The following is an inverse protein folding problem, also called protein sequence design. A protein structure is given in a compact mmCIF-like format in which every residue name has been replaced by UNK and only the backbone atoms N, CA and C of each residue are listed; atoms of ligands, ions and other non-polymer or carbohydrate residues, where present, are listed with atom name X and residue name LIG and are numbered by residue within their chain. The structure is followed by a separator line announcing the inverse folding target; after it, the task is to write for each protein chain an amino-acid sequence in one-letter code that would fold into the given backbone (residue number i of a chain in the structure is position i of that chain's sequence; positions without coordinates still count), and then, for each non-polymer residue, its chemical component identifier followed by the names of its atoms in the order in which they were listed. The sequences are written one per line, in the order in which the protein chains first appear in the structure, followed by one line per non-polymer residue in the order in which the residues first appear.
data_IF_839642575644
#
_entry.id   IF_839642575644
#
_cell.length_a   1.000
_cell.length_b   1.000
_cell.length_c   1.000
_cell.angle_alpha   90.00
_cell.angle_beta   90.00
_cell.angle_gamma   90.00
#
_symmetry.space_group_name_H-M   'P 1'
#
loop_
_entity.id
_entity.type
_entity.pdbx_description
1 polymer ?
#
# COMPACT_ATOMS: atom_id res chain seq x y z
N UNK A 1 6.27 9.77 -13.30
CA UNK A 1 5.75 8.21 -14.18
C UNK A 1 7.52 8.11 -14.74
N UNK A 2 7.70 6.51 -15.34
CA UNK A 2 8.89 6.13 -15.86
C UNK A 2 9.08 6.06 -17.22
N UNK A 3 10.16 6.83 -17.83
CA UNK A 3 10.84 6.71 -19.34
C UNK A 3 11.72 6.31 -19.45
N UNK A 4 11.82 5.10 -20.46
CA UNK A 4 13.08 4.94 -20.82
C UNK A 4 13.22 4.88 -22.11
N UNK A 5 14.09 5.11 -22.77
CA UNK A 5 14.23 5.80 -24.22
C UNK A 5 15.21 4.72 -24.86
N UNK A 6 14.68 4.10 -26.73
CA UNK A 6 15.19 3.55 -27.46
C UNK A 6 16.01 3.86 -28.64
N UNK A 7 16.52 3.71 -29.03
CA UNK A 7 17.53 3.97 -30.11
C UNK A 7 17.18 2.94 -31.76
N UNK A 8 15.94 2.36 -31.29
CA UNK A 8 15.50 1.54 -32.70
C UNK A 8 13.94 1.72 -32.32
N UNK A 9 13.32 1.07 -33.56
CA UNK A 9 11.89 0.72 -34.30
C UNK A 9 11.71 -0.92 -34.32
N UNK A 10 10.22 -1.11 -34.28
CA UNK A 10 10.20 -2.65 -34.48
C UNK A 10 10.22 -2.78 -35.74
N UNK A 11 11.47 -3.77 -36.34
CA UNK A 11 11.95 -3.99 -37.83
C UNK A 11 11.22 -5.37 -38.40
N UNK A 12 10.58 -6.32 -37.51
CA UNK A 12 10.10 -7.94 -37.58
C UNK A 12 8.50 -8.14 -37.16
N UNK A 13 8.13 -8.25 -37.61
CA UNK A 13 6.59 -8.68 -37.68
C UNK A 13 6.30 -10.60 -36.89
N UNK A 14 6.08 -10.32 -35.36
CA UNK A 14 5.93 -11.85 -34.87
C UNK A 14 4.53 -11.78 -34.73
N UNK A 15 4.69 -13.44 -34.39
CA UNK A 15 3.41 -13.80 -34.57
C UNK A 15 2.07 -13.43 -33.71
N UNK A 16 2.54 -12.78 -32.75
CA UNK A 16 1.13 -12.01 -31.93
C UNK A 16 1.63 -10.80 -32.18
N UNK A 17 1.48 -10.41 -33.37
CA UNK A 17 1.23 -9.21 -33.72
C UNK A 17 -0.01 -8.91 -34.36
N UNK A 18 -0.91 -7.66 -34.10
CA UNK A 18 -2.21 -7.45 -34.85
C UNK A 18 -1.94 -7.79 -36.14
N UNK A 19 -2.84 -8.53 -36.67
CA UNK A 19 -2.90 -8.73 -38.15
C UNK A 19 -2.98 -6.94 -39.27
N UNK A 20 -3.44 -6.31 -38.47
CA UNK A 20 -3.56 -4.65 -38.54
C UNK A 20 -2.42 -3.94 -38.40
N UNK A 21 -1.19 -4.50 -37.98
CA UNK A 21 -0.11 -3.37 -37.71
C UNK A 21 0.68 -3.73 -38.90
N UNK A 22 0.68 -2.33 -40.00
CA UNK A 22 1.33 -2.18 -41.00
C UNK A 22 3.11 -1.73 -40.62
N UNK A 23 3.92 -2.54 -40.21
CA UNK A 23 5.18 -2.77 -40.09
C UNK A 23 6.38 -1.99 -40.81
N UNK A 24 5.84 -2.21 -42.36
CA UNK A 24 6.73 -1.55 -43.44
C UNK A 24 6.13 -0.22 -43.21
N UNK A 25 4.78 0.89 -43.41
CA UNK A 25 4.56 1.76 -43.30
C UNK A 25 4.69 2.97 -41.65
N UNK A 26 4.74 2.54 -40.86
CA UNK A 26 4.49 2.64 -39.54
C UNK A 26 5.39 2.32 -38.71
N UNK A 27 6.59 3.25 -37.75
CA UNK A 27 6.97 3.33 -37.30
C UNK A 27 6.85 2.66 -35.68
N UNK A 28 6.82 1.22 -35.18
CA UNK A 28 6.85 1.10 -33.76
C UNK A 28 7.73 0.87 -33.12
N UNK A 29 7.36 1.03 -31.78
CA UNK A 29 8.66 0.89 -30.74
C UNK A 29 8.74 -1.21 -30.78
N UNK A 30 10.07 -1.73 -30.53
CA UNK A 30 10.10 -2.95 -30.24
C UNK A 30 8.84 -3.34 -28.83
N UNK A 31 8.08 -4.96 -29.02
CA UNK A 31 7.72 -5.44 -27.78
C UNK A 31 8.28 -5.40 -26.72
N UNK A 32 9.48 -5.96 -26.69
CA UNK A 32 10.15 -5.86 -25.20
C UNK A 32 10.33 -4.81 -24.93
N UNK A 33 10.67 -3.53 -25.10
CA UNK A 33 10.47 -2.40 -24.68
C UNK A 33 9.21 -2.01 -23.98
N UNK A 34 8.11 -1.85 -24.55
CA UNK A 34 6.44 -1.91 -23.58
C UNK A 34 6.76 -3.13 -22.61
N UNK A 35 7.26 -4.69 -22.99
CA UNK A 35 7.10 -5.36 -22.13
C UNK A 35 7.92 -5.19 -20.48
N UNK A 36 9.07 -4.23 -20.75
CA UNK A 36 10.59 -4.20 -20.07
C UNK A 36 9.66 -2.84 -19.33
N UNK A 37 9.05 -2.02 -20.16
CA UNK A 37 8.17 -0.87 -18.79
C UNK A 37 7.12 -1.73 -17.46
N UNK A 38 6.41 -2.60 -18.58
CA UNK A 38 5.36 -3.50 -17.13
C UNK A 38 6.47 -3.91 -16.15
N UNK A 39 7.47 -4.42 -16.46
CA UNK A 39 8.27 -5.53 -15.61
C UNK A 39 8.89 -4.16 -14.68
N UNK A 40 9.01 -2.81 -14.71
CA UNK A 40 9.83 -1.45 -14.46
C UNK A 40 8.96 -0.97 -13.43
N UNK A 41 7.41 -0.86 -14.17
CA UNK A 41 6.16 -0.22 -13.11
C UNK A 41 6.30 -0.91 -12.15
N UNK A 42 6.03 -2.75 -12.23
CA UNK A 42 5.35 -3.65 -11.52
C UNK A 42 6.52 -4.12 -10.25
N UNK A 43 7.61 -4.12 -10.45
CA UNK A 43 8.95 -3.59 -9.61
C UNK A 43 8.99 -3.01 -8.42
N UNK A 44 8.50 -1.62 -8.83
CA UNK A 44 8.54 -0.73 -7.83
C UNK A 44 7.67 -0.73 -6.98
N UNK A 45 8.32 -0.52 -5.41
CA UNK A 45 7.33 -0.77 -4.05
C UNK A 45 8.22 0.66 -3.35
N UNK A 46 7.00 1.65 -3.04
CA UNK A 46 7.29 2.49 -2.54
C UNK A 46 6.98 2.10 -0.55
N UNK A 47 8.46 1.79 -0.25
CA UNK A 47 8.90 1.70 1.63
C UNK A 47 8.45 3.24 2.29
N UNK A 48 6.94 3.30 2.68
CA UNK A 48 6.59 4.33 3.50
C UNK A 48 7.48 3.68 5.29
N UNK A 49 8.18 4.83 5.33
CA UNK A 49 8.55 4.72 6.76
C UNK A 49 7.74 4.84 7.42
N UNK A 50 6.63 4.11 8.64
CA UNK A 50 6.01 4.04 9.83
C UNK A 50 5.76 5.77 10.23
N UNK A 51 5.14 6.71 9.32
CA UNK A 51 4.72 8.09 10.28
C UNK A 51 3.78 7.56 11.23
N UNK A 52 5.07 8.18 12.60
CA UNK A 52 4.12 8.54 13.57
C UNK A 52 2.87 9.16 13.25
N UNK A 53 1.85 8.96 14.04
CA UNK A 53 0.78 10.06 13.70
C UNK A 53 1.23 11.79 14.43
N UNK A 54 1.03 12.50 12.87
CA UNK A 54 0.87 13.68 13.36
C UNK A 54 2.11 14.30 14.02
N UNK A 55 2.44 15.64 13.79
CA UNK A 55 3.65 16.21 14.54
C UNK A 55 3.20 16.85 15.48
N UNK A 56 3.71 16.35 16.81
CA UNK A 56 4.10 17.13 17.58
C UNK A 56 5.38 17.65 17.50
N UNK A 57 5.55 19.05 17.68
CA UNK A 57 6.80 19.95 17.90
C UNK A 57 7.99 19.55 18.84
N UNK A 58 8.76 19.22 18.10
CA UNK A 58 10.34 18.90 18.75
C UNK A 58 11.01 18.00 18.52
N UNK A 59 11.95 17.96 17.48
CA UNK A 59 13.08 17.66 17.23
C UNK A 59 14.06 16.25 17.37
N UNK A 60 13.52 14.96 16.88
CA UNK A 60 14.97 13.99 16.94
C UNK A 60 14.33 13.02 16.28
N UNK A 61 15.51 12.68 15.24
CA UNK A 61 15.24 11.79 14.24
C UNK A 61 15.82 9.97 13.98
N UNK A 62 15.22 10.02 15.43
CA UNK A 62 16.44 8.48 16.10
C UNK A 62 15.44 7.59 16.61
N UNK A 63 14.51 7.43 16.67
CA UNK A 63 13.30 6.50 17.43
C UNK A 63 12.96 5.94 16.43
N UNK A 64 13.45 5.07 15.45
CA UNK A 64 12.79 3.72 14.90
C UNK A 64 12.80 2.62 15.95
N UNK A 65 11.24 2.44 16.03
CA UNK A 65 11.36 1.33 17.27
C UNK A 65 11.60 -0.04 16.50
N UNK A 66 12.74 -0.39 16.97
CA UNK A 66 13.43 -1.86 16.11
C UNK A 66 12.26 -2.68 16.42
N UNK A 67 11.72 -3.33 15.16
CA UNK A 67 10.59 -4.69 14.89
C UNK A 67 9.43 -3.67 14.47
N UNK A 68 9.61 -2.62 13.75
CA UNK A 68 8.44 -2.22 12.97
C UNK A 68 8.93 -2.38 11.83
N UNK A 69 7.77 -3.31 10.90
CA UNK A 69 8.65 -3.34 9.87
C UNK A 69 7.86 -2.49 8.54
N UNK A 70 8.69 -1.95 8.04
CA UNK A 70 8.49 -0.73 6.85
C UNK A 70 7.04 -1.49 5.92
N UNK A 71 6.04 0.18 5.95
CA UNK A 71 5.06 -0.34 5.32
C UNK A 71 5.47 -0.13 3.94
N UNK A 72 4.79 -1.29 2.89
CA UNK A 72 5.36 -1.49 1.57
C UNK A 72 3.80 -1.17 0.84
N UNK A 73 3.85 -0.42 -0.14
CA UNK A 73 2.98 -0.19 -1.16
C UNK A 73 3.22 0.10 -2.35
N UNK A 74 2.05 -0.70 -3.10
CA UNK A 74 2.67 -0.69 -4.61
C UNK A 74 2.16 0.93 -5.41
N UNK A 75 2.33 1.81 -5.60
CA UNK A 75 2.21 3.01 -6.03
C UNK A 75 1.91 3.01 -7.50
N UNK A 76 1.12 3.82 -8.33
CA UNK A 76 0.44 3.61 -9.61
C UNK A 76 1.22 4.69 -10.03
N UNK A 77 2.25 3.95 -11.00
CA UNK A 77 3.34 4.78 -11.76
C UNK A 77 2.75 4.77 -13.31
N UNK A 78 2.65 5.31 -14.23
CA UNK A 78 2.80 5.84 -15.92
C UNK A 78 4.34 4.92 -16.41
N UNK A 79 4.48 3.98 -17.23
CA UNK A 79 5.38 3.98 -17.75
C UNK A 79 5.66 3.88 -19.46
N UNK A 80 6.39 4.70 -19.94
CA UNK A 80 6.21 4.25 -21.20
C UNK A 80 7.57 4.76 -21.46
N UNK A 81 7.92 4.32 -23.12
CA UNK A 81 8.53 4.10 -24.01
C UNK A 81 9.11 5.18 -24.53
N UNK A 82 10.24 6.05 -24.86
CA UNK A 82 10.17 6.99 -26.19
C UNK A 82 11.29 6.34 -27.10
N UNK A 83 10.92 6.48 -28.28
CA UNK A 83 11.33 5.64 -29.82
C UNK A 83 11.31 6.84 -30.88
N UNK A 84 12.65 6.67 -31.79
CA UNK A 84 12.57 7.32 -32.85
C UNK A 84 12.14 6.81 -34.03
N UNK A 85 10.81 6.77 -33.66
CA UNK A 85 9.80 6.83 -34.91
C UNK A 85 9.48 8.08 -35.02
N UNK A 86 9.23 8.28 -36.81
CA UNK A 86 9.01 9.32 -37.49
C UNK A 86 7.59 9.17 -37.57
N UNK A 87 6.53 10.90 -37.26
CA UNK A 87 5.14 10.93 -37.32
C UNK A 87 5.36 12.34 -37.74
N UNK A 88 3.72 13.11 -38.43
CA UNK A 88 3.83 14.51 -38.00
C UNK A 88 2.58 13.98 -36.86
N UNK A 89 3.16 14.17 -35.73
CA UNK A 89 2.33 13.83 -34.58
C UNK A 89 0.84 15.13 -34.42
N UNK A 90 1.07 16.25 -35.34
CA UNK A 90 -0.20 16.90 -35.64
C UNK A 90 -1.72 16.55 -36.42
N UNK A 91 -1.19 15.51 -37.12
CA UNK A 91 -1.93 14.96 -37.97
C UNK A 91 -2.83 13.67 -38.08
N UNK A 92 -1.52 12.82 -37.35
CA UNK A 92 -1.29 11.49 -37.09
C UNK A 92 -2.08 11.29 -35.27
N UNK A 93 -2.69 10.32 -35.01
CA UNK A 93 -3.01 9.83 -33.74
C UNK A 93 -1.98 8.90 -33.65
N UNK A 94 -1.55 9.17 -31.89
CA UNK A 94 -0.17 8.36 -31.05
C UNK A 94 -1.12 6.53 -31.27
N UNK A 95 -0.13 5.36 -31.88
CA UNK A 95 -0.63 4.25 -31.92
C UNK A 95 -0.95 3.61 -30.59
N UNK A 96 -0.38 3.91 -29.38
CA UNK A 96 -0.46 3.41 -28.85
C UNK A 96 -0.85 4.74 -27.36
N UNK A 97 -2.23 5.13 -28.23
CA UNK A 97 -2.79 6.25 -26.82
C UNK A 97 -3.89 5.63 -26.17
N UNK A 98 -4.65 4.52 -26.65
CA UNK A 98 -5.89 3.61 -25.84
C UNK A 98 -4.92 2.57 -25.17
N UNK A 99 -3.20 2.52 -24.94
CA UNK A 99 -2.55 1.46 -23.68
C UNK A 99 -2.29 2.75 -23.17
N UNK A 100 -2.23 3.36 -23.30
CA UNK A 100 -1.50 5.04 -22.79
C UNK A 100 -3.08 5.50 -21.61
N UNK A 101 -4.03 5.24 -22.45
CA UNK A 101 -5.22 5.45 -21.33
C UNK A 101 -5.94 4.68 -20.39
N UNK A 102 -5.61 3.40 -21.04
CA UNK A 102 -6.52 2.29 -20.22
C UNK A 102 -5.60 1.65 -19.52
N UNK A 103 -4.37 1.67 -19.52
CA UNK A 103 -3.38 0.46 -18.61
C UNK A 103 -2.23 1.64 -18.11
N UNK A 104 -2.17 3.09 -18.53
CA UNK A 104 -0.75 3.75 -18.41
C UNK A 104 0.39 3.31 -18.46
N UNK A 105 0.38 2.70 -19.63
CA UNK A 105 1.75 1.75 -20.44
C UNK A 105 1.52 2.33 -21.75
N UNK A 106 2.84 2.69 -22.52
CA UNK A 106 2.75 3.13 -23.84
C UNK A 106 3.91 3.37 -24.49
N UNK A 107 3.66 4.09 -25.56
CA UNK A 107 4.89 4.72 -26.33
C UNK A 107 4.77 6.32 -26.51
N UNK A 108 6.08 6.94 -26.70
CA UNK A 108 5.67 7.89 -27.46
C UNK A 108 7.11 8.41 -28.34
N UNK A 109 6.44 8.79 -29.61
CA UNK A 109 7.82 8.48 -31.03
C UNK A 109 8.14 9.81 -30.86
N UNK A 110 9.27 10.28 -30.59
CA UNK A 110 10.46 11.17 -30.22
C UNK A 110 11.42 11.72 -31.37
N UNK A 111 11.37 12.77 -32.44
CA UNK A 111 12.19 13.17 -33.03
C UNK A 111 12.37 14.61 -33.32
N UNK A 112 13.18 15.17 -33.40
CA UNK A 112 13.33 16.26 -33.28
C UNK A 112 12.07 17.85 -34.47
N UNK A 113 11.33 17.79 -34.46
CA UNK A 113 11.06 19.00 -34.80
C UNK A 113 11.17 19.66 -36.07
N UNK A 114 10.86 19.83 -37.17
CA UNK A 114 11.13 21.11 -38.19
C UNK A 114 10.39 22.51 -38.16
N UNK A 115 10.98 23.12 -37.76
CA UNK A 115 10.49 24.40 -37.52
C UNK A 115 11.58 25.67 -38.27
N UNK A 116 11.41 25.42 -39.57
CA UNK A 116 12.52 26.63 -40.28
C UNK A 116 12.27 26.33 -41.81
N UNK A 117 11.52 27.83 -41.92
CA UNK A 117 11.69 28.05 -43.39
C UNK A 117 12.67 28.28 -43.89
N UNK A 118 13.65 27.33 -44.91
CA UNK A 118 14.94 27.51 -45.42
C UNK A 118 14.39 28.55 -46.38
N UNK A 119 14.91 29.86 -46.32
CA UNK A 119 14.90 31.05 -47.12
C UNK A 119 15.49 30.79 -48.37
N UNK A 120 14.96 29.65 -49.03
CA UNK A 120 15.21 29.33 -50.56
C UNK A 120 14.56 28.42 -51.05
N UNK A 121 13.72 28.69 -51.53
CA UNK A 121 12.83 27.96 -52.64
C UNK A 121 11.30 28.40 -52.30
N UNK A 122 10.68 28.87 -53.08
CA UNK A 122 8.89 29.68 -53.23
C UNK A 122 8.40 28.51 -53.78
N UNK A 123 8.59 27.41 -53.89
CA UNK A 123 8.04 26.66 -55.11
C UNK A 123 7.48 25.24 -54.58
N UNK A 124 7.62 24.90 -52.95
CA UNK A 124 7.05 23.50 -52.39
C UNK A 124 7.08 23.89 -50.74
N UNK A 125 5.53 23.51 -51.03
CA UNK A 125 4.47 23.50 -49.96
C UNK A 125 5.44 22.51 -48.90
N UNK A 126 6.32 22.82 -48.01
CA UNK A 126 7.52 21.76 -47.29
C UNK A 126 6.26 21.59 -45.91
N UNK A 127 6.00 20.30 -45.70
CA UNK A 127 4.98 19.47 -44.42
C UNK A 127 5.73 19.77 -43.19
N UNK A 128 5.10 20.67 -42.59
CA UNK A 128 6.03 21.04 -41.07
C UNK A 128 5.60 19.85 -40.26
N UNK A 129 6.47 19.15 -39.75
CA UNK A 129 6.01 17.99 -38.77
C UNK A 129 6.18 18.42 -37.63
N UNK A 130 5.80 17.84 -36.61
CA UNK A 130 5.61 18.28 -34.93
C UNK A 130 6.04 16.59 -34.47
N UNK A 131 7.44 16.36 -34.25
CA UNK A 131 7.65 15.27 -33.23
C UNK A 131 7.73 14.77 -31.80
N UNK A 132 7.19 16.18 -31.78
CA UNK A 132 6.99 16.17 -30.03
C UNK A 132 5.76 16.56 -29.20
N UNK A 133 4.92 16.62 -30.67
CA UNK A 133 3.26 17.23 -29.83
C UNK A 133 2.39 15.92 -28.53
N UNK A 134 2.59 14.48 -29.19
CA UNK A 134 2.18 14.28 -27.91
C UNK A 134 2.70 14.24 -26.85
N UNK A 135 3.73 14.11 -26.56
CA UNK A 135 4.43 13.74 -25.41
C UNK A 135 4.21 15.02 -24.61
N UNK A 136 4.00 16.25 -25.58
CA UNK A 136 4.05 17.74 -24.83
C UNK A 136 1.93 17.81 -24.57
N UNK A 137 1.49 17.59 -25.39
CA UNK A 137 -0.32 17.33 -25.01
C UNK A 137 -0.25 16.07 -23.27
N UNK A 138 0.28 15.11 -23.68
CA UNK A 138 0.45 13.84 -22.29
C UNK A 138 0.97 15.01 -20.93
N UNK A 139 1.74 15.63 -21.10
CA UNK A 139 2.68 16.43 -19.78
C UNK A 139 1.93 17.52 -20.04
N UNK A 140 1.26 18.38 -20.66
CA UNK A 140 0.39 19.27 -20.47
C UNK A 140 -1.06 19.05 -19.65
N UNK A 141 -1.86 17.58 -20.28
CA UNK A 141 -2.62 17.32 -19.36
C UNK A 141 -2.37 16.87 -18.03
N UNK A 142 -1.32 16.24 -18.04
CA UNK A 142 -1.01 15.75 -16.26
C UNK A 142 -0.62 17.29 -15.57
N UNK A 143 0.14 17.71 -15.85
CA UNK A 143 0.97 18.72 -14.80
C UNK A 143 0.29 20.26 -15.41
N UNK A 144 -0.38 20.36 -16.25
CA UNK A 144 -0.80 21.92 -17.03
C UNK A 144 0.15 22.04 -17.81
N UNK A 145 -0.25 23.23 -18.53
CA UNK A 145 0.47 24.32 -19.44
C UNK A 145 1.71 25.27 -18.41
N UNK A 146 2.56 25.89 -18.99
CA UNK A 146 4.01 26.58 -18.70
C UNK A 146 2.94 27.82 -17.73
N UNK A 147 3.65 28.27 -17.16
CA UNK A 147 2.72 29.22 -16.39
C UNK A 147 3.31 30.63 -17.46
N UNK A 148 2.67 31.51 -17.91
CA UNK A 148 2.36 32.83 -18.90
C UNK A 148 3.44 33.56 -18.24
N UNK A 149 4.44 33.92 -19.04
CA UNK A 149 5.50 34.32 -19.27
C UNK A 149 4.99 35.83 -19.21
N UNK A 150 4.69 36.44 -17.92
CA UNK A 150 4.41 37.83 -17.79
C UNK A 150 4.34 38.45 -16.69
N UNK A 151 5.53 38.43 -16.45
CA UNK A 151 6.16 39.52 -15.70
C UNK A 151 7.81 39.33 -15.96
N UNK A 152 8.71 40.62 -16.16
CA UNK A 152 9.53 40.81 -16.43
C UNK A 152 11.09 40.31 -15.50
N UNK A 153 11.94 39.64 -15.98
CA UNK A 153 13.43 39.64 -15.65
C UNK A 153 13.76 38.10 -14.18
N UNK A 154 14.18 36.92 -14.64
CA UNK A 154 14.79 36.22 -13.57
C UNK A 154 13.58 35.42 -12.56
N UNK A 155 12.76 34.74 -12.95
CA UNK A 155 12.10 34.29 -12.25
C UNK A 155 11.65 32.88 -12.96
N UNK A 156 11.89 32.00 -12.30
CA UNK A 156 11.91 30.03 -12.13
C UNK A 156 10.32 30.06 -12.76
N UNK A 157 10.25 29.19 -13.83
CA UNK A 157 8.76 28.60 -14.18
C UNK A 157 8.65 27.94 -12.98
N UNK A 158 7.89 28.71 -12.72
CA UNK A 158 7.06 28.01 -10.93
C UNK A 158 5.81 27.24 -11.20
N UNK A 159 5.81 26.54 -11.32
CA UNK A 159 4.59 25.26 -11.22
C UNK A 159 3.70 25.81 -10.55
N UNK A 160 2.14 25.88 -9.98
CA UNK A 160 1.27 26.02 -9.01
C UNK A 160 1.31 24.43 -8.32
N UNK A 161 2.44 24.16 -7.19
CA UNK A 161 2.40 22.74 -6.65
C UNK A 161 1.25 22.34 -5.93
N UNK A 162 0.59 23.58 -5.61
CA UNK A 162 -0.74 22.86 -4.53
C UNK A 162 -1.73 22.23 -5.11
N UNK A 163 -2.38 22.66 -6.55
CA UNK A 163 -3.40 22.80 -7.81
C UNK A 163 -3.09 21.32 -8.27
N UNK A 164 -1.66 21.21 -8.29
CA UNK A 164 -0.91 20.38 -8.62
C UNK A 164 -1.10 18.79 -7.95
N UNK A 165 -0.86 19.04 -6.78
CA UNK A 165 -1.07 17.93 -5.78
C UNK A 165 -1.91 17.51 -5.66
N UNK A 166 -3.26 18.31 -5.77
CA UNK A 166 -4.40 18.08 -5.75
C UNK A 166 -5.18 16.98 -6.60
N UNK A 167 -5.01 17.54 -7.85
CA UNK A 167 -5.46 16.77 -9.36
C UNK A 167 -4.71 15.96 -9.25
N UNK A 168 -3.13 15.72 -9.65
CA UNK A 168 -2.54 14.16 -9.12
C UNK A 168 -3.26 13.93 -7.83
N UNK A 169 -3.12 14.00 -6.89
CA UNK A 169 -4.34 13.33 -5.84
C UNK A 169 -5.19 12.60 -6.19
N UNK A 170 -6.46 13.61 -6.90
CA UNK A 170 -7.71 13.06 -7.25
C UNK A 170 -7.77 12.10 -8.74
N UNK A 171 -6.72 12.31 -9.89
CA UNK A 171 -6.31 11.39 -10.74
C UNK A 171 -6.63 10.11 -10.61
N UNK A 172 -7.27 9.51 -11.04
CA UNK A 172 -7.55 7.89 -11.27
C UNK A 172 -6.78 7.51 -12.64
N UNK A 173 -5.49 7.80 -12.60
CA UNK A 173 -4.32 7.01 -13.32
C UNK A 173 -4.59 5.40 -13.44
N UNK A 174 -5.12 5.22 -14.05
CA UNK A 174 -5.01 3.81 -14.14
C UNK A 174 -6.49 2.69 -13.30
N UNK A 175 -6.81 1.78 -14.13
CA UNK A 175 -7.66 1.02 -12.72
C UNK A 175 -7.02 0.44 -12.36
N UNK A 176 -6.32 0.46 -11.50
CA UNK A 176 -5.65 -0.13 -10.18
C UNK A 176 -5.73 0.34 -9.35
N UNK A 177 -6.31 -0.05 -8.29
CA UNK A 177 -6.89 0.45 -7.44
C UNK A 177 -5.76 0.91 -6.32
N UNK A 178 -5.97 2.59 -5.95
CA UNK A 178 -4.80 3.12 -5.00
C UNK A 178 -4.83 2.84 -4.22
N UNK A 179 -5.42 2.74 -3.16
CA UNK A 179 -5.58 1.91 -1.90
C UNK A 179 -6.86 0.95 -2.17
N UNK A 180 -6.60 -0.32 -1.84
CA UNK A 180 -7.61 -1.30 -1.83
C UNK A 180 -7.33 -2.74 -2.04
N UNK A 181 -6.00 -2.90 -2.93
CA UNK A 181 -5.61 -4.26 -2.87
C UNK A 181 -5.29 -4.67 -1.76
N UNK A 182 -5.48 -5.25 -0.81
CA UNK A 182 -5.47 -5.81 0.52
C UNK A 182 -5.57 -6.78 0.06
N UNK A 183 -4.81 -7.36 0.44
CA UNK A 183 -5.03 -9.33 0.20
C UNK A 183 -4.66 -9.47 1.26
N UNK A 184 -6.24 -9.58 1.76
CA UNK A 184 -6.30 -10.10 3.12
C UNK A 184 -6.57 -11.47 2.79
N UNK A 185 -5.97 -12.69 3.44
CA UNK A 185 -6.20 -14.17 3.47
C UNK A 185 -7.76 -14.36 4.35
N UNK A 186 -7.93 -13.91 5.60
CA UNK A 186 -8.95 -14.06 6.19
C UNK A 186 -9.36 -12.76 6.52
N UNK A 187 -10.73 -12.72 6.22
CA UNK A 187 -11.08 -10.96 6.62
C UNK A 187 -11.80 -11.22 7.88
N UNK A 188 -11.65 -12.20 8.28
CA UNK A 188 -12.30 -12.61 10.18
C UNK A 188 -11.22 -12.78 11.12
N UNK A 189 -9.99 -13.03 10.65
CA UNK A 189 -8.93 -13.39 11.42
C UNK A 189 -9.32 -12.88 12.63
N UNK A 190 -8.98 -13.86 13.97
CA UNK A 190 -9.67 -13.79 15.25
C UNK A 190 -8.39 -14.26 15.89
N UNK A 191 -8.02 -13.49 16.85
CA UNK A 191 -7.03 -14.01 18.08
C UNK A 191 -7.52 -14.17 18.90
N UNK A 192 -7.60 -15.59 19.41
CA UNK A 192 -7.66 -16.09 20.88
C UNK A 192 -6.29 -15.55 22.03
N UNK A 193 -6.54 -14.61 23.10
CA UNK A 193 -5.30 -14.65 23.95
C UNK A 193 -6.03 -14.01 25.31
N UNK A 194 -5.60 -14.57 26.46
CA UNK A 194 -5.65 -14.40 27.74
C UNK A 194 -4.83 -12.86 28.38
N UNK A 195 -6.31 -12.45 29.22
CA UNK A 195 -5.62 -11.07 29.69
C UNK A 195 -4.50 -11.32 30.50
N UNK A 196 -3.96 -12.34 31.27
CA UNK A 196 -2.84 -12.44 32.16
C UNK A 196 -2.94 -13.50 33.31
N UNK A 197 -2.18 -13.38 33.96
CA UNK A 197 -2.65 -14.18 35.19
C UNK A 197 -3.29 -13.16 36.68
N UNK A 198 -4.86 -13.14 36.88
CA UNK A 198 -5.14 -12.79 37.94
C UNK A 198 -4.78 -12.69 39.10
N UNK A 199 -4.08 -11.36 39.36
CA UNK A 199 -3.35 -10.83 40.72
C UNK A 199 -3.33 -9.60 40.88
N UNK A 200 -3.35 -8.76 42.09
CA UNK A 200 -4.31 -7.77 42.57
C UNK A 200 -3.46 -6.87 41.87
N UNK A 201 -2.80 -6.40 40.72
CA UNK A 201 -2.38 -5.88 39.99
C UNK A 201 -3.12 -5.05 38.67
N UNK A 202 -4.32 -6.18 38.55
CA UNK A 202 -4.95 -6.35 37.35
C UNK A 202 -6.09 -6.09 37.42
N UNK A 203 -6.49 -5.43 38.31
CA UNK A 203 -8.29 -5.87 38.92
C UNK A 203 -8.85 -4.76 37.96
N UNK A 204 -8.60 -4.07 37.58
CA UNK A 204 -9.25 -2.48 37.02
C UNK A 204 -9.29 -2.85 35.21
N UNK A 205 -8.63 -4.24 35.08
CA UNK A 205 -8.20 -4.39 33.63
C UNK A 205 -9.54 -5.58 34.01
N UNK A 206 -9.60 -6.53 34.57
CA UNK A 206 -11.14 -7.09 34.58
C UNK A 206 -12.29 -6.71 35.38
N UNK A 207 -11.83 -6.43 35.86
CA UNK A 207 -13.23 -5.11 36.01
C UNK A 207 -14.20 -4.56 34.87
N UNK A 208 -13.29 -3.76 34.50
CA UNK A 208 -12.93 -3.00 32.88
C UNK A 208 -13.64 -4.21 31.74
N UNK A 209 -13.60 -5.27 31.53
CA UNK A 209 -13.25 -6.65 31.09
C UNK A 209 -14.96 -7.28 31.01
N UNK A 210 -15.10 -7.22 32.59
CA UNK A 210 -16.22 -7.84 33.14
C UNK A 210 -17.35 -6.89 32.51
N UNK A 211 -16.96 -5.73 33.14
CA UNK A 211 -18.46 -4.58 32.23
C UNK A 211 -18.30 -4.44 31.00
N UNK A 212 -17.84 -5.02 29.83
CA UNK A 212 -17.67 -4.58 28.78
C UNK A 212 -16.87 -3.27 28.03
N UNK A 213 -16.12 -2.89 29.20
CA UNK A 213 -15.54 -1.27 28.70
C UNK A 213 -13.95 -1.40 28.30
N UNK A 214 -13.28 -2.67 28.11
CA UNK A 214 -11.81 -2.57 27.83
C UNK A 214 -12.03 -1.93 26.40
N UNK A 215 -10.74 -0.79 26.63
CA UNK A 215 -11.10 -0.01 25.65
C UNK A 215 -9.62 -0.79 24.17
N UNK A 216 -8.55 -0.75 25.16
CA UNK A 216 -7.47 -0.95 24.97
C UNK A 216 -6.59 -2.47 25.65
N UNK A 217 -5.84 -3.37 24.78
CA UNK A 217 -5.80 -4.63 24.98
C UNK A 217 -3.99 -4.72 24.30
N UNK A 218 -2.46 -4.97 24.67
CA UNK A 218 -1.19 -4.92 24.56
C UNK A 218 -0.71 -6.51 25.06
N UNK A 219 0.24 -6.43 24.02
CA UNK A 219 1.38 -7.66 24.32
C UNK A 219 2.54 -7.50 24.11
N UNK A 220 3.40 -7.86 24.33
CA UNK A 220 5.06 -8.10 23.90
C UNK A 220 4.91 -8.12 22.28
N UNK A 221 5.86 -7.53 21.70
CA UNK A 221 6.31 -7.86 20.61
C UNK A 221 7.15 -9.20 20.06
N UNK A 222 7.91 -9.62 21.39
CA UNK A 222 8.79 -11.00 21.53
C UNK A 222 7.60 -11.69 21.67
N UNK A 223 6.81 -11.60 22.80
CA UNK A 223 5.26 -12.69 22.82
C UNK A 223 4.85 -13.25 21.92
N UNK A 224 4.22 -11.88 20.90
CA UNK A 224 3.95 -12.41 19.64
C UNK A 224 4.91 -13.35 18.59
N UNK A 225 6.00 -12.98 18.23
CA UNK A 225 6.57 -13.61 17.45
C UNK A 225 7.25 -14.34 17.70
N UNK A 226 7.00 -14.99 18.99
CA UNK A 226 7.65 -16.94 19.16
C UNK A 226 6.95 -17.57 18.14
N UNK A 227 5.56 -17.03 17.76
CA UNK A 227 4.55 -18.04 17.33
C UNK A 227 4.19 -17.30 16.23
N UNK A 228 4.09 -16.43 15.71
CA UNK A 228 3.86 -15.67 14.47
C UNK A 228 4.66 -14.59 14.13
N UNK A 229 4.81 -14.46 12.26
CA UNK A 229 5.69 -13.30 11.96
C UNK A 229 4.66 -11.97 11.92
N UNK A 230 5.79 -11.06 12.42
CA UNK A 230 5.01 -9.58 12.70
C UNK A 230 4.26 -8.88 12.11
N UNK A 231 4.56 -9.59 10.65
CA UNK A 231 2.98 -8.60 9.62
C UNK A 231 1.84 -9.39 10.01
N UNK A 232 1.57 -10.30 10.32
CA UNK A 232 -0.29 -11.32 10.62
C UNK A 232 -0.66 -10.50 12.07
N UNK A 233 0.20 -9.24 12.83
CA UNK A 233 -0.26 -8.45 13.60
C UNK A 233 -1.74 -7.77 12.85
N UNK A 234 -1.54 -7.09 11.79
CA UNK A 234 -2.00 -6.03 11.04
C UNK A 234 -2.95 -6.62 10.18
N UNK A 235 -3.12 -7.97 10.27
CA UNK A 235 -4.35 -8.97 9.47
C UNK A 235 -5.53 -9.34 10.86
N UNK A 236 -4.96 -9.29 12.14
CA UNK A 236 -5.95 -9.65 12.86
C UNK A 236 -7.43 -8.74 12.94
N UNK A 237 -8.48 -8.93 13.23
CA UNK A 237 -9.49 -8.23 13.25
C UNK A 237 -10.76 -8.00 14.36
N UNK A 238 -10.27 -9.34 15.27
CA UNK A 238 -10.90 -9.67 16.54
C UNK A 238 -9.79 -10.37 17.55
N UNK A 239 -10.10 -9.76 18.72
CA UNK A 239 -9.34 -10.07 19.78
C UNK A 239 -10.81 -11.38 20.94
N UNK A 240 -10.80 -12.57 20.66
CA UNK A 240 -11.59 -13.08 21.86
C UNK A 240 -10.84 -13.07 23.05
N UNK A 241 -10.89 -12.31 24.22
CA UNK A 241 -10.13 -12.45 25.14
C UNK A 241 -10.55 -13.27 26.47
N UNK A 242 -9.39 -14.45 27.09
CA UNK A 242 -10.02 -15.10 28.25
C UNK A 242 -9.01 -14.57 29.51
N UNK A 243 -10.38 -14.31 30.36
CA UNK A 243 -10.06 -13.92 31.77
C UNK A 243 -8.77 -14.35 32.29
N UNK A 244 -8.46 -15.29 32.15
CA UNK A 244 -7.27 -16.24 33.28
C UNK A 244 -7.22 -17.43 32.67
N UNK A 245 -5.78 -17.57 32.28
CA UNK A 245 -5.51 -18.76 31.78
C UNK A 245 -5.19 -19.64 32.20
N UNK A 246 -5.33 -20.07 33.64
CA UNK A 246 -4.50 -20.98 34.19
C UNK A 246 -6.11 -21.81 34.61
N UNK A 247 -7.60 -20.87 34.66
CA UNK A 247 -8.58 -21.61 34.87
C UNK A 247 -9.48 -22.09 33.45
N UNK A 248 -10.26 -22.95 33.49
CA UNK A 248 -11.30 -23.07 32.90
C UNK A 248 -12.13 -22.14 32.17
N UNK A 249 -12.54 -21.11 31.01
CA UNK A 249 -13.54 -20.40 30.61
C UNK A 249 -14.52 -20.18 29.35
N UNK A 250 -15.47 -19.85 29.81
CA UNK A 250 -15.88 -19.61 28.36
C UNK A 250 -15.88 -18.09 27.76
N UNK A 251 -15.00 -18.97 26.62
CA UNK A 251 -15.22 -17.23 25.79
C UNK A 251 -16.57 -16.77 24.91
N UNK A 252 -17.09 -15.70 25.45
CA UNK A 252 -18.02 -15.48 25.13
C UNK A 252 -18.42 -14.36 24.15
N UNK A 253 -17.46 -13.16 24.41
CA UNK A 253 -17.10 -11.78 23.92
C UNK A 253 -16.21 -12.49 23.29
N UNK A 254 -15.87 -10.98 22.15
CA UNK A 254 -15.02 -10.33 20.92
C UNK A 254 -15.38 -9.09 20.52
N UNK A 255 -13.87 -8.79 20.72
CA UNK A 255 -13.49 -7.49 20.56
C UNK A 255 -13.53 -6.95 19.19
N UNK A 256 -13.12 -5.94 18.04
CA UNK A 256 -13.60 -5.59 16.70
C UNK A 256 -12.04 -4.79 17.53
N UNK A 257 -11.03 -5.25 16.50
CA UNK A 257 -9.52 -4.47 16.21
C UNK A 257 -10.58 -2.75 15.71
N UNK A 258 -9.70 -1.72 16.21
CA UNK A 258 -9.53 -0.48 15.82
C UNK A 258 -8.81 -0.11 14.96
N UNK A 259 -7.65 -0.14 15.66
CA UNK A 259 -6.25 -0.19 15.27
C UNK A 259 -5.25 -0.43 16.08
N UNK A 260 -4.58 -0.77 15.43
CA UNK A 260 -3.15 -1.45 16.05
C UNK A 260 -1.89 -0.51 15.71
N UNK A 261 -1.11 -0.45 16.80
CA UNK A 261 0.13 0.21 17.21
C UNK A 261 1.15 -0.36 17.78
N UNK A 262 2.56 -0.25 17.20
CA UNK A 262 3.73 -0.35 18.20
C UNK A 262 4.39 0.50 19.16
N UNK A 263 4.55 0.04 20.39
CA UNK A 263 4.64 1.60 21.40
C UNK A 263 5.96 1.05 22.17
N UNK A 264 6.56 1.95 23.12
CA UNK A 264 7.28 1.15 24.01
C UNK A 264 6.74 1.00 25.02
N UNK A 265 7.49 0.31 25.67
CA UNK A 265 6.69 -0.08 27.23
C UNK A 265 6.18 0.89 27.83
N UNK A 266 7.42 2.10 28.39
CA UNK A 266 7.24 3.02 28.71
C UNK A 266 6.15 4.41 28.48
N UNK A 267 5.56 4.58 27.09
CA UNK A 267 4.44 5.00 26.41
C UNK A 267 3.33 4.52 26.74
N UNK A 268 3.16 3.59 26.84
CA UNK A 268 1.69 2.99 27.44
C UNK A 268 1.04 3.36 28.70
N UNK A 269 0.05 4.19 28.46
CA UNK A 269 -0.45 4.04 29.97
C UNK A 269 -0.85 3.78 31.38
N UNK A 270 -0.13 4.24 32.37
CA UNK A 270 -0.57 4.09 33.68
C UNK A 270 -2.06 3.14 33.91
N UNK A 271 -3.31 3.63 33.36
CA UNK A 271 -4.66 3.65 33.16
C UNK A 271 -5.11 2.38 32.25
N UNK A 272 -3.97 1.68 31.20
CA UNK A 272 -4.20 0.43 30.59
C UNK A 272 -3.16 -0.73 31.04
N UNK A 273 -1.94 -0.27 31.64
CA UNK A 273 -1.17 -1.34 31.98
C UNK A 273 -1.53 -1.62 33.38
N UNK A 274 -1.81 -0.78 34.59
CA UNK A 274 -1.85 -0.72 35.87
C UNK A 274 -0.74 -0.50 36.42
N UNK A 275 0.38 -0.59 35.69
CA UNK A 275 1.71 -0.40 36.60
C UNK A 275 2.42 0.65 35.51
N UNK A 276 3.72 1.63 35.99
CA UNK A 276 4.81 2.46 35.04
C UNK A 276 5.87 1.88 35.07
N UNK A 277 6.52 1.43 34.08
CA UNK A 277 7.45 1.21 33.43
C UNK A 277 8.38 1.82 32.60
N UNK A 278 9.72 1.77 32.63
CA UNK A 278 10.66 2.62 32.09
C UNK A 278 11.63 1.69 31.18
N UNK A 279 11.04 0.85 30.58
CA UNK A 279 11.35 -0.34 29.64
C UNK A 279 11.46 0.60 28.20
N UNK A 280 11.90 0.16 27.62
CA UNK A 280 12.06 -0.11 26.19
C UNK A 280 11.70 -0.94 25.11
N UNK A 281 11.17 -2.03 25.89
CA UNK A 281 10.56 -3.29 25.34
C UNK A 281 9.34 -3.38 24.36
N UNK A 282 9.34 -3.15 22.95
CA UNK A 282 8.59 -3.09 21.64
C UNK A 282 7.38 -3.97 22.12
N UNK A 283 5.81 -3.35 22.27
CA UNK A 283 4.67 -3.69 22.16
C UNK A 283 3.79 -3.52 21.36
N UNK A 284 2.78 -4.78 21.07
CA UNK A 284 1.68 -4.38 20.28
C UNK A 284 0.35 -3.53 20.84
N UNK A 285 0.17 -2.55 21.01
CA UNK A 285 -1.36 -2.02 21.33
C UNK A 285 -2.57 -1.84 20.07
N UNK A 286 -3.11 -2.73 21.16
CA UNK A 286 -4.41 -2.81 20.20
C UNK A 286 -5.55 -1.96 20.54
N UNK A 287 -6.58 -1.23 20.18
CA UNK A 287 -7.45 -0.55 20.21
C UNK A 287 -9.03 -1.19 19.73
N UNK A 288 -9.34 -1.22 20.76
CA UNK A 288 -10.65 -1.89 21.01
C UNK A 288 -12.18 -1.53 20.69
N UNK A 289 -12.62 -1.43 20.08
CA UNK A 289 -14.19 -1.27 19.53
C UNK A 289 -14.86 -1.93 21.01
N UNK A 290 -16.53 -2.33 20.40
CA UNK A 290 -17.66 -2.16 21.19
C UNK A 290 -17.72 -3.79 20.97
N UNK A 291 -17.41 -4.69 22.08
CA UNK A 291 -17.65 -6.00 22.07
C UNK A 291 -18.67 -6.52 21.49
N UNK A 292 -18.73 -7.67 20.89
CA UNK A 292 -20.28 -8.60 20.76
C UNK A 292 -19.84 -9.82 21.35
N UNK A 293 -21.33 -10.81 21.44
CA UNK A 293 -21.63 -11.79 21.60
C UNK A 293 -21.19 -13.25 20.54
N UNK A 294 -20.51 -13.94 20.64
CA UNK A 294 -20.66 -15.45 19.87
C UNK A 294 -21.62 -16.11 19.79
N UNK A 295 -21.78 -16.63 18.59
CA UNK A 295 -23.45 -17.64 18.54
C UNK A 295 -23.07 -18.70 19.65
N UNK A 296 -22.13 -19.36 19.76
CA UNK A 296 -21.86 -20.46 20.95
C UNK A 296 -21.11 -19.89 21.82
N UNK A 297 -20.44 -20.48 23.47
CA UNK A 297 -19.72 -20.21 23.66
C UNK A 297 -18.73 -21.14 23.33
N UNK A 298 -17.13 -20.77 23.66
CA UNK A 298 -16.02 -21.63 23.35
C UNK A 298 -15.19 -22.04 24.35
N UNK A 299 -15.54 -23.20 25.10
CA UNK A 299 -14.39 -23.57 25.75
C UNK A 299 -12.95 -23.74 26.04
N UNK A 300 -12.55 -22.32 26.72
CA UNK A 300 -10.74 -22.52 26.84
C UNK A 300 -10.24 -23.40 27.88
N UNK A 301 -9.57 -24.26 28.08
CA UNK A 301 -8.70 -25.37 28.97
C UNK A 301 -7.52 -24.79 29.03
N UNK A 302 -7.07 -24.65 30.37
CA UNK A 302 -5.74 -24.29 30.88
C UNK A 302 -5.01 -25.36 30.01
N UNK A 303 -3.77 -25.16 30.25
CA UNK A 303 -2.42 -25.98 30.46
C UNK A 303 -1.01 -25.19 30.67
N UNK A 304 -1.40 -24.47 31.93
CA UNK A 304 -0.36 -24.23 32.70
C UNK A 304 0.68 -22.97 31.80
N UNK A 305 0.38 -22.77 30.83
CA UNK A 305 1.05 -21.40 29.91
C UNK A 305 0.51 -20.60 29.48
N UNK A 306 0.68 -19.08 29.41
CA UNK A 306 0.02 -18.35 28.96
C UNK A 306 -0.05 -18.62 27.34
N UNK A 307 1.12 -18.68 27.09
CA UNK A 307 1.59 -18.70 25.13
C UNK A 307 0.14 -19.64 24.70
N UNK A 308 -0.13 -20.82 25.25
CA UNK A 308 -1.17 -21.48 24.79
C UNK A 308 -3.01 -20.86 24.66
N UNK A 309 -2.90 -19.54 25.24
CA UNK A 309 -4.01 -18.74 25.44
C UNK A 309 -4.25 -18.42 23.62
N UNK A 310 -2.60 -17.82 23.44
CA UNK A 310 -2.26 -17.24 21.52
C UNK A 310 -2.99 -18.47 20.70
N UNK A 311 -4.21 -18.14 20.11
CA UNK A 311 -4.26 -18.67 18.85
C UNK A 311 -5.28 -17.82 18.01
N UNK A 312 -4.57 -17.96 16.67
CA UNK A 312 -5.24 -17.24 15.55
C UNK A 312 -5.97 -18.33 14.36
N UNK A 313 -6.98 -17.99 14.43
CA UNK A 313 -8.08 -18.61 13.83
C UNK A 313 -9.13 -17.55 13.24
N UNK A 314 -10.33 -18.28 12.43
CA UNK A 314 -11.08 -17.31 11.72
C UNK A 314 -12.57 -17.30 12.35
N UNK A 315 -13.19 -16.59 12.27
CA UNK A 315 -14.49 -16.57 13.62
C UNK A 315 -15.63 -17.41 13.10
N UNK A 316 -15.63 -17.97 11.61
CA UNK A 316 -16.30 -18.94 11.37
C UNK A 316 -15.88 -20.33 12.10
N UNK A 317 -14.41 -20.87 12.08
CA UNK A 317 -13.58 -21.61 13.09
C UNK A 317 -14.11 -21.81 14.37
N UNK A 318 -13.67 -19.95 14.99
CA UNK A 318 -14.13 -20.47 16.33
C UNK A 318 -15.88 -20.89 16.91
N UNK A 319 -16.61 -20.23 15.77
CA UNK A 319 -18.01 -20.24 16.52
C UNK A 319 -18.09 -21.80 16.21
N UNK A 320 -17.65 -22.40 15.16
CA UNK A 320 -18.12 -23.55 15.15
C UNK A 320 -17.24 -25.00 16.08
N UNK A 321 -16.35 -24.53 16.89
CA UNK A 321 -15.22 -25.15 17.93
C UNK A 321 -16.48 -24.92 19.50
N UNK A 322 -16.52 -26.22 19.74
CA UNK A 322 -16.78 -26.34 21.76
C UNK A 322 -15.94 -26.52 22.48
N UNK A 323 -14.67 -26.27 22.17
CA UNK A 323 -13.68 -26.45 22.53
C UNK A 323 -12.03 -25.82 21.75
N UNK A 324 -11.71 -24.31 22.20
CA UNK A 324 -10.59 -24.22 21.70
C UNK A 324 -9.78 -24.76 21.14
N UNK A 325 -9.11 -25.60 21.54
CA UNK A 325 -8.40 -26.91 20.89
C UNK A 325 -8.69 -27.29 19.90
N UNK A 326 -9.93 -27.34 19.40
CA UNK A 326 -10.84 -27.95 17.73
C UNK A 326 -10.96 -27.07 17.25
N UNK A 327 -10.54 -25.77 17.60
CA UNK A 327 -10.75 -24.68 16.56
C UNK A 327 -9.98 -24.86 15.39
N UNK A 328 -9.83 -24.52 13.94
CA UNK A 328 -8.64 -25.37 13.48
C UNK A 328 -8.04 -23.98 13.41
N UNK A 329 -6.20 -23.85 13.74
CA UNK A 329 -5.53 -23.05 13.20
C UNK A 329 -5.43 -22.57 12.22
N UNK A 330 -5.05 -20.91 11.88
CA UNK A 330 -4.60 -20.70 10.31
C UNK A 330 -3.30 -19.94 10.63
N UNK A 331 -3.02 -19.79 9.42
CA UNK A 331 -1.15 -19.78 9.45
C UNK A 331 -0.10 -20.33 10.11
N UNK A 332 -0.42 -21.59 9.70
CA UNK A 332 0.55 -22.33 10.13
C UNK A 332 1.99 -22.63 9.94
N UNK A 333 1.61 -21.94 8.36
CA UNK A 333 3.26 -22.02 8.13
C UNK A 333 3.60 -20.23 8.04
N UNK A 334 2.91 -19.34 8.17
CA UNK A 334 3.39 -18.41 9.20
C UNK A 334 4.27 -18.16 10.82
N UNK A 335 4.24 -19.46 10.95
CA UNK A 335 4.84 -19.81 12.13
C UNK A 335 6.62 -19.58 11.93
N UNK A 336 6.97 -18.87 13.21
CA UNK A 336 7.90 -18.27 13.10
C UNK A 336 9.42 -18.95 13.60
#
# INVERSE_FOLDING_TARGET
WLFDAKYRIKTEKNRFDDSNEDIESTDYVPDDAINQMHRYRDALIRLSEPRLSEPRLSESPSSKIEGQPAKKSRPVFGAFALYPGFFDQTTTPNPYAAAIEEVGIGAFALLPSQDEPSQIDLTQTKSRYSGHQWLLEFLQAQIGTAPNAQTGQNNEAMYPVAGMAERLYVQEAARIPYYGMRQVLYPDLTMTVALGKYNDRFIDCFEKFKNEELHFYHLPVSTFELNFKSHVVNEIRYLALIPNYQVSHDIRLVWPIRNVQYVKRREIELSITGYESDSDEPYILFELGKPFSLKAPVVFQPNGRFRHSIKITTMEQLERAEYLNQAKAVYLEALA
#
